data_IF_681815396425
#
_entry.id   IF_681815396425
#
_cell.length_a   1.000
_cell.length_b   1.000
_cell.length_c   1.000
_cell.angle_alpha   90.00
_cell.angle_beta   90.00
_cell.angle_gamma   90.00
#
_symmetry.space_group_name_H-M   'P 1'
#
loop_
_entity.id
_entity.type
_entity.pdbx_description
1 polymer ?
#
# COMPACT_ATOMS: atom_id res chain seq x y z
N UNK A 1 2.40 -6.18 8.61
CA UNK A 1 1.93 -5.60 8.06
C UNK A 1 0.62 -6.06 7.44
N UNK A 2 -0.39 -5.50 7.05
CA UNK A 2 -1.38 -5.88 6.54
C UNK A 2 -1.99 -4.57 5.33
N UNK A 3 -2.61 -4.80 4.79
CA UNK A 3 -3.16 -4.26 3.46
C UNK A 3 -4.47 -4.13 2.76
N UNK A 4 -5.28 -3.04 2.80
CA UNK A 4 -6.61 -3.44 2.36
C UNK A 4 -6.83 -3.10 0.80
N UNK A 5 -7.33 -3.68 0.12
CA UNK A 5 -7.63 -3.77 -1.00
C UNK A 5 -8.95 -2.26 -1.15
N UNK A 6 -8.75 -1.16 -1.86
CA UNK A 6 -9.68 -0.07 -1.53
C UNK A 6 -9.74 0.60 -3.34
N UNK A 7 -9.45 -0.34 -3.94
CA UNK A 7 -10.03 -0.28 -5.41
C UNK A 7 -11.23 -0.73 -5.90
N UNK A 8 -11.76 -1.95 -5.03
CA UNK A 8 -13.50 -2.04 -5.22
C UNK A 8 -14.19 -2.00 -4.67
N UNK A 9 -13.99 -1.29 -3.41
CA UNK A 9 -14.93 -1.33 -1.86
C UNK A 9 -16.58 -1.25 -2.63
N UNK A 10 -16.85 -1.80 -2.18
CA UNK A 10 -18.57 -1.38 -2.86
C UNK A 10 -19.41 -0.86 -1.84
N UNK A 11 -19.46 -0.74 -0.63
CA UNK A 11 -20.18 0.02 0.46
C UNK A 11 -19.26 0.56 1.65
N UNK A 12 -19.99 1.19 2.41
CA UNK A 12 -19.49 1.02 3.71
C UNK A 12 -19.59 0.33 4.53
N UNK A 13 -20.35 -0.68 4.64
CA UNK A 13 -20.27 -2.34 5.15
C UNK A 13 -18.95 -2.94 5.12
N UNK A 14 -18.97 -3.02 3.48
CA UNK A 14 -17.37 -3.90 2.66
C UNK A 14 -16.12 -3.12 3.52
N UNK A 15 -15.98 -1.82 3.30
CA UNK A 15 -15.00 -0.62 4.08
C UNK A 15 -14.63 -1.46 5.46
N UNK A 16 -15.75 -1.18 6.15
CA UNK A 16 -15.85 -1.25 7.49
C UNK A 16 -14.96 -2.76 7.96
N UNK A 17 -15.86 -3.79 7.42
CA UNK A 17 -15.29 -5.31 7.53
C UNK A 17 -13.99 -5.43 7.07
N UNK A 18 -13.13 -4.89 5.68
CA UNK A 18 -12.29 -4.85 5.38
C UNK A 18 -10.87 -4.28 6.56
N UNK A 19 -11.48 -3.30 6.82
CA UNK A 19 -10.47 -2.17 7.59
C UNK A 19 -10.47 -3.44 9.48
N UNK A 20 -11.44 -3.33 9.90
CA UNK A 20 -11.61 -4.46 11.05
C UNK A 20 -10.89 -5.96 10.48
N UNK A 21 -10.82 -6.58 9.65
CA UNK A 21 -10.01 -7.89 9.38
C UNK A 21 -8.78 -7.09 9.11
N UNK A 22 -8.47 -6.26 8.74
CA UNK A 22 -6.84 -6.32 8.63
C UNK A 22 -6.22 -5.52 10.04
N UNK A 23 -7.43 -4.94 10.78
CA UNK A 23 -6.53 -4.69 11.93
C UNK A 23 -6.34 -5.99 13.07
N UNK A 24 -7.32 -7.02 12.98
CA UNK A 24 -8.04 -7.81 13.58
C UNK A 24 -6.47 -8.70 13.34
N UNK A 25 -6.04 -9.28 11.93
CA UNK A 25 -4.98 -9.70 11.28
C UNK A 25 -3.64 -9.22 11.88
N UNK A 26 -3.32 -7.76 11.85
CA UNK A 26 -2.72 -6.82 12.16
C UNK A 26 -2.12 -6.59 13.45
N UNK A 27 -2.96 -7.39 14.57
CA UNK A 27 -3.06 -7.12 15.73
C UNK A 27 -2.74 -8.62 16.01
N UNK A 28 -2.79 -9.41 15.45
CA UNK A 28 -2.53 -11.09 15.65
C UNK A 28 -0.78 -10.91 15.47
N UNK A 29 -0.83 -10.40 14.14
CA UNK A 29 0.77 -10.85 14.30
C UNK A 29 1.86 -9.91 15.03
N UNK A 30 1.35 -8.77 15.44
CA UNK A 30 2.45 -8.28 16.69
C UNK A 30 2.10 -8.93 17.78
N UNK A 31 1.61 -9.89 18.26
CA UNK A 31 1.75 -11.07 19.11
C UNK A 31 3.19 -12.10 18.72
N UNK A 32 3.76 -12.20 17.37
CA UNK A 32 4.82 -13.35 17.33
C UNK A 32 6.28 -12.59 17.49
N UNK A 33 6.48 -12.58 19.01
CA UNK A 33 7.70 -12.13 19.44
C UNK A 33 8.61 -12.82 20.01
N UNK A 34 8.49 -14.07 19.46
CA UNK A 34 9.56 -15.12 19.61
C UNK A 34 10.73 -15.32 18.47
N UNK A 35 11.63 -14.16 18.43
CA UNK A 35 12.57 -13.86 18.05
C UNK A 35 14.15 -14.98 18.33
N UNK A 36 14.28 -16.12 17.96
CA UNK A 36 14.80 -17.09 18.26
C UNK A 36 16.65 -16.54 18.07
N UNK A 37 16.47 -15.82 17.03
CA UNK A 37 17.80 -14.89 16.23
C UNK A 37 18.22 -13.82 16.54
N UNK A 38 17.76 -12.72 17.01
CA UNK A 38 17.22 -11.65 17.45
C UNK A 38 18.07 -11.35 18.70
N UNK A 39 18.90 -10.17 18.80
CA UNK A 39 19.11 -9.73 19.90
C UNK A 39 17.65 -9.51 20.97
N UNK A 40 17.73 -9.55 22.42
CA UNK A 40 16.89 -9.74 23.13
C UNK A 40 15.92 -8.08 23.40
N UNK A 41 16.90 -7.13 22.80
CA UNK A 41 16.42 -5.35 22.68
C UNK A 41 15.23 -5.52 21.33
N UNK A 42 15.02 -6.23 20.30
CA UNK A 42 14.19 -6.30 19.25
C UNK A 42 12.62 -7.10 19.80
N UNK A 43 13.00 -7.94 20.61
CA UNK A 43 11.85 -8.45 21.10
C UNK A 43 11.25 -7.74 22.45
N UNK A 44 11.55 -7.00 23.34
CA UNK A 44 11.15 -6.02 24.24
C UNK A 44 11.22 -4.83 23.78
N UNK A 45 11.71 -4.12 22.67
CA UNK A 45 10.52 -3.02 21.73
C UNK A 45 9.29 -3.51 21.04
N UNK A 46 9.61 -4.68 20.16
CA UNK A 46 8.19 -4.87 19.55
C UNK A 46 7.39 -5.50 20.64
N UNK A 47 7.44 -5.60 21.90
CA UNK A 47 6.91 -5.78 22.87
C UNK A 47 5.73 -4.63 23.73
N UNK A 48 6.94 -3.70 23.57
CA UNK A 48 6.61 -2.45 24.37
C UNK A 48 5.49 -1.71 23.35
N UNK A 49 6.20 -1.64 21.90
CA UNK A 49 4.95 -1.05 21.18
C UNK A 49 4.42 -1.37 20.58
N UNK A 50 4.23 -2.95 20.21
CA UNK A 50 3.14 -3.84 19.93
C UNK A 50 2.70 -2.88 18.25
N UNK A 51 3.57 -2.43 17.44
CA UNK A 51 3.17 -2.10 16.04
C UNK A 51 2.79 -2.81 15.35
N UNK A 52 1.30 -2.32 14.96
CA UNK A 52 0.60 -2.69 13.54
C UNK A 52 0.98 -1.45 12.48
N UNK A 53 0.84 -2.48 10.91
CA UNK A 53 1.13 -1.33 10.06
C UNK A 53 -0.40 -1.82 9.13
N UNK A 54 -1.71 -0.96 8.97
CA UNK A 54 -3.18 -1.17 8.29
C UNK A 54 -2.59 -0.15 7.05
N UNK A 55 -2.27 -0.44 6.09
CA UNK A 55 -1.73 -0.03 4.69
C UNK A 55 -3.20 0.14 4.30
N UNK A 56 -3.37 0.67 3.04
CA UNK A 56 -4.32 0.78 1.88
C UNK A 56 -3.55 0.23 0.68
N UNK A 57 -4.02 -0.36 -0.57
CA UNK A 57 -3.81 0.08 -1.84
C UNK A 57 -4.33 0.09 -2.48
N UNK A 58 -4.45 0.41 -3.80
CA UNK A 58 -5.36 0.75 -5.05
C UNK A 58 -6.23 2.22 -4.73
N UNK A 59 -5.38 3.17 -3.84
CA UNK A 59 -6.07 4.41 -3.84
C UNK A 59 -6.28 5.38 -4.95
N UNK A 60 -5.42 5.09 -5.97
CA UNK A 60 -5.50 6.05 -7.15
C UNK A 60 -7.21 5.38 -8.04
N UNK A 61 -7.70 4.41 -7.31
CA UNK A 61 -8.80 4.32 -8.10
C UNK A 61 -10.51 4.85 -8.02
N UNK A 62 -9.53 5.55 -6.68
CA UNK A 62 -10.54 6.81 -6.58
C UNK A 62 -11.45 6.77 -5.42
N UNK A 63 -12.12 5.03 -5.51
CA UNK A 63 -13.22 4.73 -4.13
C UNK A 63 -13.36 5.20 -2.80
N UNK A 64 -11.68 5.37 -2.06
CA UNK A 64 -11.72 5.66 -0.79
C UNK A 64 -11.84 7.04 -0.76
N UNK A 65 -11.96 8.24 -1.23
CA UNK A 65 -12.23 9.68 -1.20
C UNK A 65 -13.11 9.86 -0.75
N UNK A 66 -14.71 8.93 -0.89
CA UNK A 66 -15.83 9.39 -0.62
C UNK A 66 -16.26 8.87 0.79
N UNK A 67 -14.96 8.70 1.74
CA UNK A 67 -15.20 8.19 2.98
C UNK A 67 -14.19 8.77 3.76
N UNK A 68 -14.64 8.61 5.10
CA UNK A 68 -13.99 9.49 6.39
C UNK A 68 -12.99 8.40 6.82
N UNK A 69 -11.58 8.96 6.02
CA UNK A 69 -10.66 8.21 6.72
C UNK A 69 -9.99 7.98 8.37
N UNK A 70 -10.59 9.45 9.41
CA UNK A 70 -10.57 9.57 10.44
C UNK A 70 -11.08 8.87 11.18
N UNK A 71 -12.08 8.72 10.93
CA UNK A 71 -13.55 7.49 11.47
C UNK A 71 -12.58 6.05 11.01
N UNK A 72 -12.06 6.03 10.21
CA UNK A 72 -11.67 4.39 9.91
C UNK A 72 -10.33 4.40 10.42
N UNK A 73 -9.82 5.32 10.81
CA UNK A 73 -7.98 5.07 11.25
C UNK A 73 -8.78 4.92 12.92
N UNK A 74 -9.74 5.67 13.79
CA UNK A 74 -10.08 5.31 14.62
C UNK A 74 -10.54 3.62 15.04
N UNK A 75 -11.67 3.32 14.00
CA UNK A 75 -11.70 2.32 13.86
C UNK A 75 -10.92 0.57 13.85
N UNK A 76 -9.55 1.29 13.00
CA UNK A 76 -8.55 0.46 13.11
C UNK A 76 -7.64 0.75 14.83
N UNK A 77 -7.56 1.21 15.47
CA UNK A 77 -7.26 1.66 17.28
C UNK A 77 -8.19 0.82 17.88
N UNK A 78 -9.62 0.95 17.70
CA UNK A 78 -10.43 -0.02 18.45
C UNK A 78 -10.13 -1.69 18.63
N UNK A 79 -10.45 -2.11 17.05
CA UNK A 79 -10.31 -2.98 17.16
C UNK A 79 -9.24 -3.60 17.22
N UNK A 80 -7.72 -2.85 17.09
CA UNK A 80 -6.53 -3.27 18.10
C UNK A 80 -6.34 -3.70 19.27
N UNK A 81 -7.20 -2.49 19.71
CA UNK A 81 -7.19 -2.72 21.39
C UNK A 81 -8.04 -3.50 22.13
N UNK A 82 -9.00 -3.77 21.41
CA UNK A 82 -10.00 -5.08 21.90
C UNK A 82 -9.24 -6.26 21.54
N UNK A 83 -8.48 -6.45 20.37
CA UNK A 83 -8.38 -7.78 19.70
C UNK A 83 -7.05 -7.72 20.62
N UNK A 84 -5.73 -6.91 21.23
CA UNK A 84 -4.67 -6.97 21.96
C UNK A 84 -4.88 -7.10 23.52
N UNK A 85 -5.86 -7.16 23.84
CA UNK A 85 -6.51 -7.17 25.04
C UNK A 85 -6.81 -8.83 25.53
N UNK A 86 -7.82 -9.22 24.35
CA UNK A 86 -8.21 -10.53 24.45
C UNK A 86 -6.91 -11.78 23.92
N UNK A 87 -5.31 -11.02 23.54
CA UNK A 87 -4.67 -11.55 23.19
C UNK A 87 -3.06 -11.39 24.53
N UNK A 88 -3.49 -10.71 25.07
CA UNK A 88 -2.83 -10.59 26.06
C UNK A 88 -1.45 -9.62 25.87
N UNK A 89 -1.67 -8.84 24.91
CA UNK A 89 -0.39 -8.11 24.10
C UNK A 89 -0.55 -6.50 24.54
N UNK A 90 0.34 -5.52 24.61
CA UNK A 90 -0.10 -4.23 24.60
C UNK A 90 -0.73 -3.71 23.12
N UNK A 91 -1.53 -2.41 23.69
CA UNK A 91 -2.41 -2.04 22.49
C UNK A 91 -0.97 -1.09 21.48
N UNK A 92 -1.11 -1.45 20.33
CA UNK A 92 -0.28 -0.64 19.22
C UNK A 92 0.07 0.96 19.56
N UNK A 93 1.32 1.03 19.39
CA UNK A 93 1.79 3.01 19.67
C UNK A 93 1.23 3.18 18.46
N UNK A 94 1.30 2.70 17.50
CA UNK A 94 1.16 3.52 16.11
C UNK A 94 0.28 2.11 15.67
N UNK A 95 -0.90 2.28 14.49
CA UNK A 95 -1.47 1.20 13.77
C UNK A 95 -1.73 1.43 12.61
N UNK A 96 -1.62 2.99 12.13
CA UNK A 96 -1.78 2.92 10.20
C UNK A 96 -0.93 3.68 9.67
N UNK A 97 -0.60 3.23 8.31
CA UNK A 97 0.46 3.76 7.34
C UNK A 97 0.08 3.41 5.91
N UNK A 98 0.86 3.69 4.87
CA UNK A 98 0.44 3.53 3.75
C UNK A 98 1.91 3.23 3.62
N UNK A 99 1.87 1.70 2.41
CA UNK A 99 3.24 1.22 1.95
C UNK A 99 3.23 1.49 0.07
N UNK A 100 4.50 1.76 -0.41
CA UNK A 100 3.87 1.42 -1.70
C UNK A 100 3.69 -0.68 -2.20
N UNK A 101 2.23 -0.43 -2.39
CA UNK A 101 1.96 -2.15 -2.76
C UNK A 101 2.53 -2.62 -4.45
N UNK A 102 4.44 -3.13 -4.14
CA UNK A 102 4.69 -3.37 -5.32
C UNK A 102 4.13 -4.65 -5.49
N UNK A 103 4.16 -5.89 -5.36
CA UNK A 103 3.87 -7.01 -5.44
C UNK A 103 2.32 -7.32 -5.36
N UNK A 104 2.11 -6.97 -3.88
CA UNK A 104 0.82 -7.02 -3.62
C UNK A 104 -0.96 -6.39 -4.59
N UNK A 105 -0.32 -5.28 -4.99
CA UNK A 105 -1.42 -4.67 -6.32
C UNK A 105 -1.54 -5.07 -7.31
N UNK A 106 -0.29 -6.23 -7.55
CA UNK A 106 0.04 -7.09 -8.82
C UNK A 106 -1.46 -7.90 -8.52
N UNK A 107 -0.96 -8.49 -7.28
CA UNK A 107 -2.10 -10.17 -7.20
C UNK A 107 -3.69 -9.84 -6.94
N UNK A 108 -3.64 -8.10 -6.53
CA UNK A 108 -5.31 -7.69 -6.14
C UNK A 108 -5.60 -7.03 -7.27
N UNK A 109 -4.82 -6.42 -8.38
CA UNK A 109 -5.17 -5.82 -9.55
C UNK A 109 -6.05 -4.32 -9.46
N UNK A 110 -4.61 -4.02 -8.84
CA UNK A 110 -4.61 -2.55 -7.80
C UNK A 110 -3.99 -1.42 -8.45
N UNK A 111 -3.87 -0.22 -8.43
CA UNK A 111 -2.69 0.87 -8.51
C UNK A 111 -2.27 0.30 -7.33
N UNK A 112 -0.92 0.79 -7.06
CA UNK A 112 0.17 0.35 -5.98
C UNK A 112 0.38 1.54 -4.62
N UNK A 113 -0.21 1.14 -3.94
CA UNK A 113 0.02 1.72 -2.28
C UNK A 113 -1.09 3.48 -2.68
N UNK A 114 -0.28 4.36 -2.74
CA UNK A 114 -0.85 5.65 -3.16
C UNK A 114 -0.52 6.64 -4.43
N UNK A 115 -0.01 5.56 -5.27
CA UNK A 115 0.35 6.20 -6.62
C UNK A 115 -0.46 6.11 -7.89
N UNK A 116 -0.74 6.87 -8.48
CA UNK A 116 -1.61 6.59 -9.66
C UNK A 116 -1.84 4.94 -10.52
N UNK A 117 -2.22 5.11 -11.26
CA UNK A 117 -2.36 4.17 -12.30
C UNK A 117 -1.44 4.22 -13.43
N UNK A 118 -0.98 3.63 -14.08
CA UNK A 118 0.16 3.60 -15.09
C UNK A 118 -0.62 4.40 -16.29
N UNK A 119 -1.40 3.88 -17.26
CA UNK A 119 -2.75 4.52 -17.54
C UNK A 119 -4.11 3.84 -18.13
N UNK A 120 -4.61 4.72 -18.37
CA UNK A 120 -6.23 3.73 -18.64
C UNK A 120 -6.22 2.58 -19.49
N UNK A 121 -5.58 2.03 -20.10
CA UNK A 121 -4.82 0.97 -20.78
C UNK A 121 -3.67 0.67 -21.07
N UNK A 122 -3.06 -0.51 -20.55
CA UNK A 122 -1.71 -0.65 -20.79
C UNK A 122 -1.13 -1.84 -21.01
N UNK A 123 -0.01 -2.41 -21.30
CA UNK A 123 0.96 -3.53 -21.34
C UNK A 123 1.26 -4.02 -19.89
N UNK A 124 1.44 -4.31 -19.15
CA UNK A 124 2.45 -5.23 -18.03
C UNK A 124 2.95 -6.26 -18.50
N UNK A 125 4.57 -6.31 -18.64
CA UNK A 125 4.92 -7.74 -18.91
C UNK A 125 5.76 -8.28 -17.86
N UNK A 126 5.87 -9.07 -17.73
CA UNK A 126 6.68 -10.48 -16.68
C UNK A 126 8.13 -10.73 -17.58
N UNK A 127 9.16 -11.26 -17.42
CA UNK A 127 10.09 -12.11 -18.13
C UNK A 127 9.86 -13.28 -16.98
N UNK A 128 10.05 -14.32 -18.08
CA UNK A 128 9.85 -15.58 -17.01
C UNK A 128 10.75 -16.58 -18.42
N UNK A 129 11.56 -17.99 -17.67
CA UNK A 129 12.10 -18.85 -18.34
C UNK A 129 11.14 -19.77 -19.00
N UNK A 130 11.45 -20.32 -20.32
CA UNK A 130 10.84 -20.69 -20.98
C UNK A 130 10.07 -22.61 -20.03
N UNK A 131 11.03 -22.83 -19.89
CA UNK A 131 10.97 -24.20 -18.67
C UNK A 131 10.35 -23.67 -17.39
N UNK A 132 9.87 -22.88 -16.80
CA UNK A 132 8.99 -22.11 -15.71
C UNK A 132 7.28 -23.31 -16.50
N UNK A 133 6.27 -23.51 -14.98
CA UNK A 133 5.40 -24.46 -15.34
C UNK A 133 4.13 -23.09 -16.41
N UNK A 134 4.30 -21.98 -15.94
CA UNK A 134 3.58 -20.46 -16.16
C UNK A 134 4.09 -20.30 -17.60
N UNK A 135 4.85 -20.12 -18.33
CA UNK A 135 5.38 -20.71 -19.74
C UNK A 135 4.68 -21.79 -20.39
N UNK A 136 4.46 -22.63 -20.11
CA UNK A 136 4.10 -24.06 -20.85
C UNK A 136 2.73 -23.41 -20.42
N UNK A 137 2.00 -23.46 -19.86
CA UNK A 137 0.62 -23.32 -20.04
C UNK A 137 0.04 -22.40 -20.51
N UNK A 138 0.67 -20.88 -20.06
CA UNK A 138 0.21 -20.21 -21.62
C UNK A 138 0.42 -20.23 -22.79
N UNK A 139 1.51 -20.84 -23.05
CA UNK A 139 2.21 -21.22 -24.60
C UNK A 139 1.06 -22.20 -25.17
N UNK A 140 0.22 -23.54 -24.73
CA UNK A 140 -0.88 -24.20 -24.74
C UNK A 140 -2.02 -23.44 -25.37
N UNK A 141 -2.30 -22.62 -24.15
CA UNK A 141 -3.95 -22.29 -24.09
C UNK A 141 -3.99 -20.78 -24.45
N UNK A 142 -2.54 -19.45 -24.11
CA UNK A 142 -3.02 -18.29 -24.53
C UNK A 142 -1.50 -17.91 -25.31
N UNK A 143 -1.14 -18.58 -26.46
CA UNK A 143 0.12 -18.38 -26.89
C UNK A 143 0.30 -16.51 -27.18
N UNK A 144 -0.54 -15.73 -27.74
CA UNK A 144 -0.40 -14.75 -27.88
C UNK A 144 -0.03 -13.52 -26.87
N UNK A 145 -0.49 -14.21 -25.83
CA UNK A 145 0.34 -13.18 -24.92
C UNK A 145 1.75 -13.23 -24.30
N UNK A 146 2.62 -14.55 -25.40
CA UNK A 146 3.78 -14.60 -25.15
C UNK A 146 4.98 -14.08 -26.40
N UNK A 147 6.24 -13.57 -25.83
CA UNK A 147 7.18 -13.22 -27.04
C UNK A 147 8.34 -13.76 -26.41
N UNK A 148 9.19 -13.78 -27.30
CA UNK A 148 10.51 -14.24 -26.62
C UNK A 148 11.50 -13.12 -26.54
N UNK A 149 12.18 -13.49 -25.34
CA UNK A 149 12.97 -12.37 -25.13
C UNK A 149 13.77 -12.27 -25.31
N UNK A 150 14.11 -10.77 -26.12
CA UNK A 150 15.44 -9.64 -26.73
C UNK A 150 16.62 -10.02 -26.45
N UNK A 151 16.89 -9.90 -24.66
CA UNK A 151 17.99 -9.63 -24.08
C UNK A 151 18.24 -11.09 -23.64
N UNK A 152 17.60 -12.37 -23.18
CA UNK A 152 17.96 -13.66 -23.07
C UNK A 152 17.42 -14.81 -24.10
N UNK A 153 18.25 -14.83 -24.99
CA UNK A 153 17.79 -15.43 -26.62
C UNK A 153 17.52 -17.07 -26.16
N UNK A 154 18.30 -17.22 -24.93
CA UNK A 154 18.55 -19.09 -25.14
C UNK A 154 17.13 -19.38 -24.60
N UNK A 155 16.66 -19.25 -23.17
CA UNK A 155 15.65 -19.58 -22.58
C UNK A 155 14.53 -18.41 -22.37
N UNK A 156 14.61 -16.95 -22.54
CA UNK A 156 13.95 -15.91 -21.97
C UNK A 156 12.41 -15.98 -22.52
N UNK A 157 11.68 -15.79 -21.75
CA UNK A 157 10.70 -15.37 -22.76
C UNK A 157 9.66 -14.21 -21.95
N UNK A 158 8.54 -13.44 -22.57
CA UNK A 158 7.91 -12.25 -21.80
C UNK A 158 6.41 -12.06 -21.92
N UNK A 159 6.19 -12.56 -20.57
CA UNK A 159 4.71 -12.49 -20.40
C UNK A 159 3.47 -11.05 -21.31
N UNK A 160 3.27 -10.51 -21.82
CA UNK A 160 2.50 -9.37 -22.30
C UNK A 160 0.82 -9.47 -21.61
N UNK A 161 0.93 -8.67 -20.76
CA UNK A 161 -0.73 -8.88 -20.23
C UNK A 161 -1.33 -7.80 -20.20
N UNK A 162 -2.36 -7.21 -20.96
CA UNK A 162 -3.27 -5.99 -21.13
C UNK A 162 -3.43 -5.76 -20.01
N UNK A 163 -3.89 -4.57 -19.05
CA UNK A 163 -4.43 -4.21 -17.94
C UNK A 163 -5.14 -2.91 -18.59
N UNK A 164 -6.01 -2.57 -17.69
CA UNK A 164 -7.44 -1.44 -17.69
C UNK A 164 -7.32 -0.71 -16.66
N UNK A 165 -7.45 0.06 -16.56
CA UNK A 165 -7.63 1.24 -14.58
C UNK A 165 -9.00 1.61 -14.99
N UNK A 166 -9.45 1.39 -13.62
CA UNK A 166 -11.06 1.43 -13.41
C UNK A 166 -11.17 2.83 -13.72
N UNK A 167 -12.35 2.91 -14.21
CA UNK A 167 -13.42 4.19 -14.92
C UNK A 167 -13.01 5.40 -13.84
N UNK A 168 -12.60 6.39 -14.14
CA UNK A 168 -12.50 7.87 -13.52
C UNK A 168 -11.29 7.72 -12.66
N UNK A 169 -10.52 6.72 -12.42
CA UNK A 169 -9.17 6.34 -11.85
C UNK A 169 -8.18 7.81 -12.10
N UNK A 170 -7.58 8.03 -10.90
CA UNK A 170 -5.93 8.72 -11.45
C UNK A 170 -4.99 8.35 -11.79
N UNK A 171 -4.56 8.85 -13.17
CA UNK A 171 -3.42 8.22 -13.91
C UNK A 171 -2.12 9.06 -13.66
N UNK A 172 -1.05 8.34 -14.12
CA UNK A 172 0.31 9.00 -13.74
C UNK A 172 0.82 10.39 -15.10
N UNK A 173 -0.16 10.61 -15.56
CA UNK A 173 -0.54 12.14 -16.20
C UNK A 173 -0.74 13.35 -14.50
N UNK A 174 -0.84 13.04 -13.80
CA UNK A 174 -1.25 13.68 -12.66
C UNK A 174 0.16 14.63 -12.27
N UNK A 175 -0.37 15.83 -11.32
CA UNK A 175 1.39 16.69 -11.36
C UNK A 175 1.70 16.27 -10.09
N UNK A 176 2.92 16.63 -9.88
CA UNK A 176 3.64 16.19 -9.21
C UNK A 176 2.62 17.26 -6.91
N UNK A 177 2.41 17.90 -7.56
CA UNK A 177 1.06 18.56 -6.50
C UNK A 177 0.05 17.67 -5.87
N UNK A 178 -0.50 16.61 -7.26
CA UNK A 178 -1.66 16.26 -7.07
C UNK A 178 -1.23 15.37 -5.76
N UNK A 179 -0.36 14.34 -6.34
CA UNK A 179 0.39 13.19 -5.54
C UNK A 179 0.55 13.49 -4.25
N UNK A 180 1.61 15.23 -4.12
CA UNK A 180 1.68 15.57 -3.22
C UNK A 180 0.51 15.83 -1.83
N UNK A 181 -0.55 16.54 -2.80
CA UNK A 181 -1.82 17.04 -2.05
C UNK A 181 -2.54 15.51 -1.63
N UNK A 182 -2.76 14.40 -2.38
CA UNK A 182 -2.82 12.84 -1.67
C UNK A 182 -2.26 12.58 -0.61
N UNK A 183 -0.51 12.62 -0.91
CA UNK A 183 0.13 12.01 0.53
C UNK A 183 -0.64 13.00 1.43
N UNK A 184 -0.42 13.89 1.73
CA UNK A 184 -0.88 14.84 2.99
C UNK A 184 -2.10 14.98 3.00
N UNK A 185 -3.08 14.42 2.24
CA UNK A 185 -4.35 14.25 3.10
C UNK A 185 -4.24 12.61 3.60
N UNK A 186 -3.36 11.46 3.07
CA UNK A 186 -3.06 10.49 3.99
C UNK A 186 -2.93 10.46 5.23
N UNK A 187 -1.68 11.33 4.79
CA UNK A 187 -0.74 11.62 6.31
C UNK A 187 -1.80 12.13 7.11
N UNK A 188 -2.53 13.00 7.44
CA UNK A 188 -3.05 13.34 8.20
C UNK A 188 -4.26 13.07 8.85
N UNK A 189 -5.39 12.63 7.52
CA UNK A 189 -6.39 12.05 8.22
C UNK A 189 -6.29 10.35 8.25
N UNK A 190 -5.43 9.27 8.02
CA UNK A 190 -5.29 7.65 8.24
C UNK A 190 -4.11 8.42 8.78
N UNK A 191 -3.10 7.96 8.59
CA UNK A 191 -1.56 8.27 9.59
C UNK A 191 -1.88 8.41 10.53
N UNK A 192 -2.06 9.82 11.36
CA UNK A 192 -1.71 11.15 11.78
C UNK A 192 -2.90 10.19 13.37
N UNK A 193 -3.98 9.88 12.59
CA UNK A 193 -5.28 9.94 13.34
C UNK A 193 -5.52 7.73 14.00
N UNK A 194 -4.52 7.12 13.75
CA UNK A 194 -4.24 5.74 14.01
C UNK A 194 -2.55 6.26 14.91
N UNK A 195 -2.37 7.49 15.29
CA UNK A 195 -1.29 7.30 16.11
C UNK A 195 -1.72 7.66 17.62
N UNK A 196 -1.35 6.14 18.68
CA UNK A 196 -1.12 6.39 20.41
C UNK A 196 -0.74 7.06 20.66
N UNK A 197 0.80 6.73 20.99
CA UNK A 197 1.69 7.20 21.89
C UNK A 197 3.25 6.96 20.82
N UNK A 198 3.82 7.25 21.59
CA UNK A 198 5.22 7.99 20.72
C UNK A 198 6.02 9.33 20.10
N UNK A 199 7.40 9.36 19.94
CA UNK A 199 7.65 10.41 19.37
C UNK A 199 7.48 10.85 17.89
N UNK A 200 6.99 9.36 17.06
CA UNK A 200 7.00 9.29 15.97
C UNK A 200 5.58 8.86 15.63
N UNK A 201 4.82 9.10 13.90
CA UNK A 201 4.30 8.55 13.34
C UNK A 201 4.59 7.68 12.72
N UNK A 202 3.79 6.68 11.94
CA UNK A 202 4.12 6.37 10.92
C UNK A 202 4.18 7.14 9.97
N UNK A 203 4.23 7.07 8.17
CA UNK A 203 4.20 7.22 7.14
C UNK A 203 3.35 6.43 5.71
N UNK A 204 3.15 7.75 5.07
CA UNK A 204 2.63 7.57 3.55
C UNK A 204 4.27 7.75 2.81
N UNK A 205 4.51 6.21 2.60
CA UNK A 205 5.73 6.09 1.41
C UNK A 205 5.21 6.22 0.05
N UNK A 206 6.03 7.38 -0.66
CA UNK A 206 5.54 7.28 -1.88
C UNK A 206 6.66 8.51 -2.88
N UNK A 207 7.10 7.81 -4.12
CA UNK A 207 8.28 8.22 -4.55
C UNK A 207 7.20 9.57 -5.51
N UNK A 208 7.54 10.54 -5.65
CA UNK A 208 7.38 11.85 -6.30
C UNK A 208 8.47 11.82 -7.49
N UNK A 209 7.94 12.04 -8.33
CA UNK A 209 8.81 12.71 -9.57
C UNK A 209 8.54 14.09 -9.76
N UNK A 210 9.19 14.72 -10.08
CA UNK A 210 9.63 15.89 -9.96
C UNK A 210 10.12 16.52 -11.49
N UNK A 211 8.91 16.97 -12.16
CA UNK A 211 10.18 18.07 -13.21
C UNK A 211 11.26 18.97 -13.18
N UNK A 212 11.38 19.73 -13.75
CA UNK A 212 12.58 20.71 -13.95
C UNK A 212 11.24 22.08 -14.01
N UNK A 213 11.02 22.06 -14.52
CA UNK A 213 9.59 23.60 -14.29
C UNK A 213 8.87 23.11 -13.27
N UNK A 214 8.57 22.24 -12.61
CA UNK A 214 7.72 22.23 -11.69
C UNK A 214 8.43 22.26 -10.03
N UNK A 215 9.90 22.14 -10.08
CA UNK A 215 10.34 22.17 -8.79
C UNK A 215 10.75 23.44 -7.57
N UNK A 216 10.35 24.40 -7.71
CA UNK A 216 10.35 25.65 -6.94
C UNK A 216 8.62 26.19 -6.40
N UNK A 217 8.00 25.77 -7.26
CA UNK A 217 6.47 25.29 -6.79
C UNK A 217 6.36 24.41 -5.88
N UNK A 218 7.34 22.73 -5.86
CA UNK A 218 7.18 21.96 -5.37
C UNK A 218 7.86 22.20 -4.06
N UNK A 219 8.87 22.92 -4.15
CA UNK A 219 9.73 23.36 -2.50
C UNK A 219 9.30 24.12 -2.03
N UNK A 220 8.20 25.29 -2.20
CA UNK A 220 7.17 25.97 -1.66
C UNK A 220 6.10 25.17 -0.93
N UNK A 221 5.51 24.55 -1.20
CA UNK A 221 4.55 23.28 -1.32
C UNK A 221 5.09 22.23 -0.13
N UNK A 222 6.42 21.92 -0.02
CA UNK A 222 7.08 21.22 1.13
C UNK A 222 7.40 22.26 1.74
N UNK A 223 7.94 23.10 1.57
CA UNK A 223 8.33 23.77 2.81
C UNK A 223 6.72 24.37 3.51
N UNK A 224 5.71 24.82 3.42
CA UNK A 224 4.20 25.07 3.77
C UNK A 224 3.50 24.22 4.47
N UNK A 225 3.84 22.38 4.06
CA UNK A 225 3.09 21.77 4.59
C UNK A 225 4.24 20.45 5.09
N UNK A 226 5.13 20.82 5.80
CA UNK A 226 6.12 20.26 6.62
C UNK A 226 5.81 19.83 7.89
N UNK A 227 4.83 19.89 8.49
CA UNK A 227 4.20 19.26 9.48
C UNK A 227 3.37 17.82 8.76
N UNK A 228 3.21 17.68 7.60
CA UNK A 228 2.19 16.90 6.77
C UNK A 228 2.51 15.36 5.96
N UNK A 229 4.04 15.55 6.14
CA UNK A 229 4.60 14.59 6.23
C UNK A 229 5.88 14.30 6.93
N UNK A 230 6.32 12.90 6.91
CA UNK A 230 7.77 12.94 7.40
C UNK A 230 8.96 12.65 6.41
N UNK A 231 9.73 13.13 6.61
CA UNK A 231 11.36 13.37 5.65
C UNK A 231 11.86 11.84 5.89
#
# INVERSE_FOLDING_TARGET
LTEINVSDIVDEVNLVERVSAAAFLGTLQAGYTDFHYLRPIWKETTEKDALIGVSMTGIASGKIFEYDLTKLAELVKNVNAVTAEMIGINSAARTTCVKPAGTTSLTLGTSSGIHAWHNDYYIRRLRVKKHEPIYTYLHVNNPLLLEDDKFDKEDGAIISVPQRAPKGSILRNESSLDLLSRVRKFSTEWVKNGHNNGMNTHNVSATVSVKEDEWDTVKEWMWKNREAYNG
#
